data_IF_554432057633
#
_entry.id   IF_554432057633
#
_cell.length_a   1.000
_cell.length_b   1.000
_cell.length_c   1.000
_cell.angle_alpha   90.00
_cell.angle_beta   90.00
_cell.angle_gamma   90.00
#
_symmetry.space_group_name_H-M   'P 1'
#
loop_
_entity.id
_entity.type
_entity.pdbx_description
1 polymer ?
#
# COMPACT_ATOMS: atom_id res chain seq x y z
N UNK A 1 0.91 7.37 14.67
CA UNK A 1 1.38 7.04 12.71
C UNK A 1 1.25 7.99 12.35
N UNK A 2 2.06 8.76 11.84
CA UNK A 2 2.30 9.88 10.81
C UNK A 2 1.66 9.59 9.15
N UNK A 3 1.46 8.54 8.91
CA UNK A 3 0.79 8.05 7.53
C UNK A 3 -0.91 7.77 7.70
N UNK A 4 -1.15 6.19 8.15
CA UNK A 4 -2.53 6.20 8.49
C UNK A 4 -2.79 6.50 9.80
N UNK A 5 -3.79 7.05 9.87
CA UNK A 5 -4.60 7.94 10.99
C UNK A 5 -4.02 9.65 11.07
N UNK A 6 -3.07 9.56 10.27
CA UNK A 6 -3.06 11.36 10.08
C UNK A 6 -2.84 12.03 8.41
N UNK A 7 -1.54 11.77 7.72
CA UNK A 7 -1.15 12.02 6.14
C UNK A 7 -2.34 11.66 5.14
N UNK A 8 -2.63 10.30 5.30
CA UNK A 8 -3.36 9.69 4.40
C UNK A 8 -4.78 9.49 4.57
N UNK A 9 -5.31 9.83 6.21
CA UNK A 9 -6.57 9.59 6.62
C UNK A 9 -7.57 10.67 6.98
N UNK A 10 -6.97 10.88 7.68
CA UNK A 10 -8.10 11.98 8.82
C UNK A 10 -7.59 13.16 8.77
N UNK A 11 -6.06 13.88 8.27
CA UNK A 11 -5.63 15.14 8.57
C UNK A 11 -5.67 16.21 7.17
N UNK A 12 -4.47 15.30 6.42
CA UNK A 12 -3.81 16.15 5.27
C UNK A 12 -5.02 16.58 4.10
N UNK A 13 -5.52 15.38 3.63
CA UNK A 13 -6.20 15.20 2.34
C UNK A 13 -7.91 15.94 2.68
N UNK A 14 -8.20 15.35 4.27
CA UNK A 14 -9.47 16.04 4.58
C UNK A 14 -9.75 17.42 4.68
N UNK A 15 -8.38 18.15 5.06
CA UNK A 15 -8.10 19.63 5.08
C UNK A 15 -8.29 20.11 3.77
N UNK A 16 -7.20 19.62 2.78
CA UNK A 16 -7.37 20.08 1.33
C UNK A 16 -8.88 19.86 0.55
N UNK A 17 -9.62 18.78 1.19
CA UNK A 17 -10.67 18.48 0.55
C UNK A 17 -12.23 19.35 1.55
N UNK A 18 -11.94 20.45 2.30
CA UNK A 18 -12.38 21.62 3.00
C UNK A 18 -13.43 21.04 3.44
N UNK A 19 -13.51 19.63 4.50
CA UNK A 19 -13.98 18.89 5.61
C UNK A 19 -14.04 19.84 6.80
N UNK A 20 -13.08 20.18 7.12
CA UNK A 20 -12.72 21.32 8.40
C UNK A 20 -12.36 22.43 8.01
N UNK A 21 -12.84 22.90 9.24
CA UNK A 21 -12.90 25.10 9.12
C UNK A 21 -11.20 25.00 10.40
N UNK A 22 -10.79 25.60 9.42
CA UNK A 22 -9.15 25.76 10.23
C UNK A 22 -8.71 27.25 10.17
N UNK A 23 -9.71 27.91 10.05
CA UNK A 23 -9.71 29.48 10.40
C UNK A 23 -9.13 30.17 11.91
N UNK A 24 -9.51 29.23 12.60
CA UNK A 24 -9.13 29.48 14.34
C UNK A 24 -7.54 28.55 14.27
N UNK A 25 -7.38 27.82 13.65
CA UNK A 25 -6.18 26.43 14.12
C UNK A 25 -4.64 27.00 13.86
N UNK A 26 -3.77 26.23 13.93
CA UNK A 26 -2.58 26.65 13.32
C UNK A 26 -1.94 26.80 12.55
N UNK A 27 -1.29 28.35 11.79
CA UNK A 27 -1.01 28.72 10.47
C UNK A 27 -0.68 27.73 9.42
N UNK A 28 -0.10 26.10 10.17
CA UNK A 28 0.13 25.47 8.88
C UNK A 28 -1.56 24.72 8.40
N UNK A 29 -2.09 24.71 9.17
CA UNK A 29 -3.57 23.98 8.64
C UNK A 29 -4.44 25.31 8.05
N UNK A 30 -4.31 26.46 8.46
CA UNK A 30 -4.90 27.21 7.68
C UNK A 30 -4.27 27.49 6.27
N UNK A 31 -3.23 27.88 6.23
CA UNK A 31 -1.99 27.66 4.71
C UNK A 31 -2.58 26.41 3.99
N UNK A 32 -2.69 25.28 4.77
CA UNK A 32 -3.32 24.19 3.78
C UNK A 32 -4.53 24.37 3.45
N UNK A 33 -5.33 24.58 4.42
CA UNK A 33 -7.11 24.85 3.58
C UNK A 33 -6.98 25.86 2.71
N UNK A 34 -6.13 26.77 2.77
CA UNK A 34 -5.95 27.87 1.22
C UNK A 34 -5.20 27.18 0.06
N UNK A 35 -5.06 25.90 0.46
CA UNK A 35 -4.16 25.67 -1.00
C UNK A 35 -2.44 26.12 -1.05
N UNK A 36 -2.24 26.73 0.44
CA UNK A 36 -1.06 27.34 0.17
C UNK A 36 0.50 26.44 -0.28
N UNK A 37 0.69 26.53 -1.52
CA UNK A 37 1.58 25.52 -2.13
C UNK A 37 3.10 25.38 -1.27
N UNK A 38 3.73 26.21 -0.36
CA UNK A 38 4.76 26.00 0.44
C UNK A 38 3.94 24.76 1.86
N UNK A 39 3.21 24.96 2.28
CA UNK A 39 2.61 24.19 3.34
C UNK A 39 2.14 23.05 2.62
N UNK A 40 1.17 22.34 1.61
CA UNK A 40 1.17 21.48 0.47
C UNK A 40 2.93 20.64 0.13
N UNK A 41 3.76 21.13 -0.12
CA UNK A 41 4.92 21.23 -0.22
C UNK A 41 5.90 19.80 0.79
N UNK A 42 5.73 20.92 1.71
CA UNK A 42 6.21 20.01 3.00
C UNK A 42 5.56 19.19 3.60
N UNK A 43 4.17 18.90 3.66
CA UNK A 43 3.14 17.72 4.04
C UNK A 43 3.47 16.62 2.90
N UNK A 44 3.58 16.47 1.50
CA UNK A 44 3.97 15.90 0.90
C UNK A 44 5.43 15.47 0.15
N UNK A 45 6.43 15.62 0.47
CA UNK A 45 7.65 15.45 0.69
C UNK A 45 7.80 14.74 2.15
N UNK A 46 7.39 14.91 3.18
CA UNK A 46 7.53 14.23 3.89
C UNK A 46 6.51 12.77 3.97
N UNK A 47 5.79 12.44 2.95
CA UNK A 47 5.09 11.59 2.67
C UNK A 47 5.87 10.78 1.70
N UNK A 48 6.37 11.42 0.55
CA UNK A 48 7.27 10.56 -0.07
C UNK A 48 8.15 9.91 0.58
N UNK A 49 9.05 10.64 1.21
CA UNK A 49 9.62 10.06 1.97
C UNK A 49 9.80 8.97 2.79
N UNK A 50 8.93 8.90 3.70
CA UNK A 50 8.12 8.24 4.59
C UNK A 50 7.91 6.56 3.32
N UNK A 51 7.02 6.65 2.40
CA UNK A 51 6.68 5.47 1.81
C UNK A 51 7.70 4.82 1.63
N UNK A 52 8.74 5.59 0.94
CA UNK A 52 9.71 5.05 -0.05
C UNK A 52 10.94 4.61 1.15
N UNK A 53 11.40 4.59 2.33
CA UNK A 53 11.40 4.25 3.73
C UNK A 53 11.41 2.96 3.63
N UNK A 54 9.73 2.79 3.83
CA UNK A 54 9.34 1.44 3.81
C UNK A 54 9.00 0.32 2.89
N UNK A 55 9.10 1.10 1.50
CA UNK A 55 9.30 0.61 0.39
C UNK A 55 10.35 -0.33 0.66
N UNK A 56 12.04 0.13 1.09
CA UNK A 56 12.88 -0.79 1.34
C UNK A 56 13.12 -1.43 1.89
N UNK A 57 12.22 -1.23 3.71
CA UNK A 57 12.04 -2.35 4.06
C UNK A 57 11.17 -3.36 3.81
N UNK A 58 10.34 -3.14 3.00
CA UNK A 58 9.46 -4.60 2.42
C UNK A 58 9.96 -5.19 1.38
N UNK A 59 11.33 -4.69 0.65
CA UNK A 59 12.12 -5.04 -0.84
C UNK A 59 12.67 -5.91 0.18
N UNK A 60 13.41 -5.78 1.02
CA UNK A 60 14.32 -6.16 2.25
C UNK A 60 13.58 -7.47 2.51
N UNK A 61 12.42 -7.44 3.28
CA UNK A 61 11.99 -9.02 3.68
C UNK A 61 11.37 -9.55 1.96
N UNK A 62 11.12 -9.38 0.98
CA UNK A 62 10.85 -10.17 -0.30
C UNK A 62 12.21 -11.00 -0.55
N UNK A 63 12.94 -9.91 -0.55
CA UNK A 63 14.97 -10.90 -0.51
C UNK A 63 14.97 -11.57 -0.02
N UNK A 64 14.89 -11.56 1.39
CA UNK A 64 14.78 -11.91 2.38
C UNK A 64 14.08 -13.73 2.39
N UNK A 65 12.79 -13.69 2.11
CA UNK A 65 12.13 -14.99 1.37
C UNK A 65 12.63 -15.72 0.63
N UNK A 66 13.03 -14.92 -0.27
CA UNK A 66 13.54 -15.92 -1.90
C UNK A 66 14.79 -16.25 -1.52
N UNK A 67 15.71 -15.19 -0.65
CA UNK A 67 17.19 -16.04 -0.41
C UNK A 67 17.34 -16.98 0.36
N UNK A 68 16.24 -17.10 1.33
CA UNK A 68 16.12 -17.89 2.63
C UNK A 68 14.98 -18.89 2.98
N UNK A 69 14.88 -19.24 2.10
CA UNK A 69 13.66 -20.00 1.61
C UNK A 69 13.23 -21.21 2.27
N UNK A 70 14.80 -22.09 1.93
CA UNK A 70 14.89 -23.02 2.93
C UNK A 70 14.97 -22.91 4.60
N UNK A 71 14.94 -21.88 4.99
CA UNK A 71 14.60 -21.53 6.47
C UNK A 71 13.24 -21.49 7.00
N UNK A 72 12.64 -21.26 6.09
CA UNK A 72 10.84 -20.84 6.56
C UNK A 72 10.21 -21.88 6.06
N UNK A 73 9.32 -22.24 6.89
CA UNK A 73 8.34 -23.38 6.59
C UNK A 73 7.47 -23.06 5.42
N UNK A 74 6.72 -23.93 4.09
CA UNK A 74 6.38 -23.76 3.31
C UNK A 74 4.93 -22.39 3.52
N UNK A 75 4.48 -22.50 4.74
CA UNK A 75 3.08 -21.46 5.53
C UNK A 75 3.78 -19.97 5.68
N UNK A 76 4.67 -20.38 6.14
CA UNK A 76 5.66 -19.17 6.52
C UNK A 76 6.06 -18.27 5.50
N UNK A 77 6.73 -18.77 4.73
CA UNK A 77 7.21 -18.41 3.51
C UNK A 77 5.74 -17.82 2.34
N UNK A 78 4.69 -18.35 2.54
CA UNK A 78 3.39 -18.06 1.47
C UNK A 78 3.19 -16.61 2.09
N UNK A 79 2.95 -16.93 3.52
CA UNK A 79 2.24 -16.11 4.35
C UNK A 79 2.89 -14.32 4.24
N UNK A 80 4.61 -14.35 4.39
CA UNK A 80 5.14 -13.63 4.62
C UNK A 80 5.52 -12.69 3.53
N UNK A 81 5.84 -13.31 3.04
CA UNK A 81 5.84 -13.29 1.23
C UNK A 81 4.82 -12.47 0.29
N UNK A 82 3.78 -12.91 0.77
CA UNK A 82 2.49 -12.55 0.46
C UNK A 82 1.73 -11.49 0.84
N UNK A 83 2.00 -11.15 2.29
CA UNK A 83 1.75 -9.90 2.85
C UNK A 83 2.57 -8.96 2.30
N UNK A 84 4.16 -8.81 2.26
CA UNK A 84 5.10 -8.23 1.70
C UNK A 84 4.52 -7.50 0.75
N UNK A 85 4.74 -8.72 -0.47
CA UNK A 85 4.33 -8.14 -1.79
C UNK A 85 2.83 -7.15 -1.72
N UNK A 86 1.73 -7.67 -1.18
CA UNK A 86 0.84 -6.94 -0.72
C UNK A 86 0.62 -5.54 -0.73
N UNK A 87 1.88 -5.33 0.66
CA UNK A 87 2.26 -3.93 1.48
C UNK A 87 3.63 -3.22 0.37
N UNK A 88 3.66 -3.45 -0.45
CA UNK A 88 4.72 -2.89 -1.78
C UNK A 88 3.89 -2.47 -3.06
N UNK A 89 2.40 -3.19 -2.94
CA UNK A 89 1.51 -2.35 -4.02
C UNK A 89 0.91 -1.23 -3.63
N UNK A 90 0.44 -1.73 -2.10
CA UNK A 90 -0.56 -0.97 -1.34
C UNK A 90 0.74 0.08 -1.43
N UNK A 91 1.59 0.66 -0.78
CA UNK A 91 2.44 1.59 -0.56
C UNK A 91 2.98 2.84 -1.93
N UNK A 92 2.88 1.48 -3.15
CA UNK A 92 2.97 2.52 -4.11
C UNK A 92 1.59 2.75 -4.67
N UNK A 93 0.25 2.33 -4.49
CA UNK A 93 -0.64 2.93 -4.63
C UNK A 93 -0.99 4.37 -4.18
N UNK A 94 -1.00 4.55 -2.58
CA UNK A 94 -0.64 5.47 -1.65
C UNK A 94 0.00 6.62 -2.58
N UNK A 95 1.14 6.53 -2.58
CA UNK A 95 1.90 7.55 -3.20
C UNK A 95 1.17 7.60 -5.01
N UNK A 96 0.61 6.66 -5.73
CA UNK A 96 -0.09 7.34 -7.30
C UNK A 96 -1.23 7.57 -7.07
N UNK A 97 -2.19 7.56 -6.06
CA UNK A 97 -3.06 8.75 -5.80
C UNK A 97 -2.69 9.72 -5.65
N UNK A 98 -1.62 10.18 -4.89
CA UNK A 98 -1.43 11.23 -4.19
C UNK A 98 -0.72 12.16 -5.76
N UNK A 99 0.57 11.31 -6.35
CA UNK A 99 1.62 12.07 -7.34
C UNK A 99 1.20 11.65 -8.45
N UNK A 100 0.62 10.46 -8.86
CA UNK A 100 0.00 10.25 -10.08
C UNK A 100 -0.78 11.09 -10.93
N UNK A 101 -1.10 11.18 -12.47
CA UNK A 101 -1.85 12.01 -12.52
C UNK A 101 -3.44 11.63 -12.58
N UNK A 102 -4.58 12.39 -13.11
CA UNK A 102 -5.57 11.70 -12.90
C UNK A 102 -6.11 10.35 -14.06
N UNK A 103 -5.74 9.22 -14.03
CA UNK A 103 -5.56 7.94 -14.96
C UNK A 103 -6.65 8.21 -15.76
N UNK A 104 -7.72 8.17 -15.76
CA UNK A 104 -8.63 8.34 -16.73
C UNK A 104 -8.50 9.68 -17.69
N UNK A 105 -7.65 10.58 -17.70
CA UNK A 105 -7.40 11.11 -18.55
C UNK A 105 -6.04 10.98 -19.29
N UNK A 106 -5.09 10.65 -18.32
CA UNK A 106 -3.75 10.76 -19.19
C UNK A 106 -2.98 9.79 -18.22
N UNK A 107 -2.99 8.58 -18.63
CA UNK A 107 -2.65 7.53 -18.03
C UNK A 107 -0.60 7.03 -18.93
N UNK A 108 -0.27 7.91 -19.53
CA UNK A 108 0.59 7.73 -20.36
C UNK A 108 1.94 8.89 -19.69
N UNK A 109 1.56 9.50 -18.73
CA UNK A 109 2.31 10.70 -17.94
C UNK A 109 3.43 9.90 -17.11
N UNK A 110 4.35 10.17 -17.46
CA UNK A 110 5.25 9.48 -16.25
C UNK A 110 5.41 10.62 -14.92
N UNK A 111 5.18 10.12 -13.84
CA UNK A 111 4.55 9.91 -12.91
C UNK A 111 5.42 9.54 -11.15
N UNK A 112 6.33 8.87 -11.86
CA UNK A 112 6.71 8.03 -10.31
C UNK A 112 7.11 6.68 -10.28
N UNK A 113 8.80 6.56 -9.67
CA UNK A 113 9.64 5.33 -10.01
C UNK A 113 8.70 4.07 -9.19
N UNK A 114 8.97 3.02 -9.80
CA UNK A 114 8.17 1.88 -8.71
C UNK A 114 9.54 1.03 -8.25
N UNK A 115 9.52 0.78 -7.01
CA UNK A 115 10.78 0.16 -6.25
C UNK A 115 10.59 -1.47 -5.95
N UNK A 116 11.22 -2.45 -6.59
CA UNK A 116 10.97 -3.69 -6.83
C UNK A 116 12.09 -4.29 -5.97
N UNK A 117 13.44 -3.34 -5.56
CA UNK A 117 14.22 -3.72 -4.95
C UNK A 117 14.85 -3.22 -3.43
N UNK A 118 15.59 -3.38 -2.35
CA UNK A 118 15.78 -2.90 -1.04
C UNK A 118 17.53 -1.67 -1.32
N UNK A 119 17.92 -2.03 -3.28
CA UNK A 119 18.91 -1.00 -3.20
C UNK A 119 18.41 0.51 -3.21
N UNK A 120 19.57 0.96 -2.99
CA UNK A 120 19.33 2.50 -3.27
C UNK A 120 19.66 3.47 -4.40
N UNK A 121 19.54 2.37 -6.07
CA UNK A 121 19.58 3.21 -6.80
C UNK A 121 18.27 4.28 -7.25
N UNK A 122 18.77 5.01 -8.16
CA UNK A 122 17.74 6.46 -8.79
C UNK A 122 17.30 5.08 -9.82
N UNK A 123 15.96 5.36 -9.38
CA UNK A 123 14.96 4.56 -10.54
C UNK A 123 14.26 5.80 -11.52
N UNK A 124 14.07 5.37 -12.77
CA UNK A 124 12.87 6.53 -13.89
C UNK A 124 12.01 6.40 -13.17
N UNK A 125 11.35 7.69 -13.69
CA UNK A 125 9.77 7.81 -13.29
C UNK A 125 9.61 6.83 -14.44
N UNK A 126 8.60 6.14 -14.09
CA UNK A 126 7.35 5.56 -14.89
C UNK A 126 5.81 6.10 -15.23
N UNK A 127 5.54 5.78 -16.26
CA UNK A 127 4.60 5.82 -17.16
C UNK A 127 3.17 5.41 -16.14
N UNK A 128 2.21 5.92 -15.94
CA UNK A 128 1.11 5.91 -15.09
C UNK A 128 0.43 4.28 -15.09
N UNK A 129 0.38 4.45 -16.69
CA UNK A 129 0.20 2.87 -16.89
C UNK A 129 0.92 1.75 -16.27
N UNK A 130 1.80 2.14 -16.33
CA UNK A 130 3.13 0.90 -16.45
C UNK A 130 3.01 0.25 -15.23
N UNK A 131 2.82 1.65 -13.62
CA UNK A 131 2.80 1.84 -12.45
C UNK A 131 1.85 0.70 -12.04
N UNK A 132 0.48 1.49 -12.98
CA UNK A 132 -0.92 0.51 -12.07
C UNK A 132 -0.48 -1.13 -12.59
N UNK A 133 -0.10 -1.35 -13.96
CA UNK A 133 0.42 -2.53 -14.08
C UNK A 133 0.84 -3.11 -12.63
N UNK A 134 2.24 -2.86 -12.58
CA UNK A 134 3.47 -3.54 -11.72
C UNK A 134 2.90 -3.71 -10.63
N UNK A 135 1.84 -2.62 -9.80
CA UNK A 135 0.86 -2.99 -8.50
C UNK A 135 0.21 -4.35 -8.66
N UNK A 136 -0.66 -4.15 -9.90
CA UNK A 136 -1.66 -5.60 -10.46
C UNK A 136 -0.89 -6.70 -10.42
N UNK A 137 0.39 -6.59 -10.89
CA UNK A 137 1.18 -7.92 -11.11
C UNK A 137 1.36 -8.30 -9.52
N UNK A 138 1.80 -7.17 -8.39
CA UNK A 138 2.11 -7.40 -7.08
C UNK A 138 1.06 -7.80 -5.83
N UNK A 139 -0.16 -7.48 -6.29
CA UNK A 139 -1.13 -7.69 -5.62
C UNK A 139 -1.73 -9.72 -6.37
N UNK A 140 -1.63 -9.45 -7.35
CA UNK A 140 -1.90 -10.86 -8.18
C UNK A 140 -0.75 -11.75 -7.36
N UNK A 141 0.44 -11.78 -7.46
CA UNK A 141 1.38 -12.59 -7.07
C UNK A 141 1.04 -12.67 -5.40
N UNK A 142 0.42 -11.60 -4.54
CA UNK A 142 0.51 -11.68 -3.31
C UNK A 142 -0.82 -13.03 -3.10
N UNK A 143 -1.89 -12.59 -4.07
CA UNK A 143 -2.84 -13.48 -4.19
C UNK A 143 -2.46 -14.72 -3.93
N UNK A 144 -1.84 -15.37 -5.53
CA UNK A 144 -1.46 -16.33 -5.50
C UNK A 144 -0.78 -17.29 -4.34
N UNK A 145 -0.31 -16.34 -3.42
CA UNK A 145 0.92 -17.35 -2.39
C UNK A 145 -0.41 -17.27 -0.97
N UNK A 146 -0.99 -16.08 -1.01
CA UNK A 146 -2.18 -16.51 0.34
C UNK A 146 -3.12 -17.53 -0.61
N UNK A 147 -3.73 -17.73 -0.93
CA UNK A 147 -4.86 -18.37 -1.37
C UNK A 147 -5.06 -19.82 -0.89
N UNK A 148 -3.92 -20.62 -0.49
CA UNK A 148 -3.94 -21.23 0.24
C UNK A 148 -3.06 -21.77 1.83
N UNK A 149 -2.36 -20.71 1.85
CA UNK A 149 -1.53 -20.67 3.38
C UNK A 149 -1.97 -19.80 4.46
N UNK A 150 -3.24 -18.62 3.67
CA UNK A 150 -3.23 -17.51 4.71
C UNK A 150 -4.40 -18.48 5.77
N UNK A 151 -4.31 -18.52 6.97
CA UNK A 151 -5.34 -18.88 7.86
C UNK A 151 -6.54 -18.28 7.81
N UNK A 152 -6.52 -17.13 7.71
CA UNK A 152 -8.03 -16.37 7.15
C UNK A 152 -8.73 -17.04 6.38
N UNK A 153 -8.78 -17.87 5.31
CA UNK A 153 -8.92 -18.96 4.48
C UNK A 153 -9.49 -20.33 5.56
N UNK A 154 -9.18 -21.06 6.21
CA UNK A 154 -9.56 -22.06 6.82
C UNK A 154 -10.34 -21.52 8.30
N UNK A 155 -9.92 -21.21 8.81
CA UNK A 155 -9.49 -20.33 10.36
C UNK A 155 -10.40 -19.13 10.74
N UNK A 156 -10.77 -18.38 9.59
CA UNK A 156 -11.37 -16.98 9.54
C UNK A 156 -10.88 -15.99 10.24
N UNK A 157 -10.96 -15.05 10.51
CA UNK A 157 -10.39 -14.11 11.60
C UNK A 157 -9.76 -14.12 12.84
N UNK A 158 -9.19 -14.84 13.04
CA UNK A 158 -8.90 -15.12 14.62
C UNK A 158 -8.08 -13.82 15.25
N UNK A 159 -8.71 -13.57 16.40
CA UNK A 159 -8.08 -12.62 17.47
C UNK A 159 -6.64 -13.89 18.30
N UNK A 160 -6.17 -13.03 18.91
CA UNK A 160 -4.68 -13.64 19.39
C UNK A 160 -4.70 -14.41 20.42
N UNK A 161 -6.34 -14.88 21.33
CA UNK A 161 -6.25 -15.87 22.39
C UNK A 161 -7.23 -17.14 21.85
N UNK A 162 -7.45 -17.44 20.47
CA UNK A 162 -8.57 -18.45 20.33
C UNK A 162 -8.05 -19.65 20.25
N UNK A 163 -7.38 -20.14 20.81
CA UNK A 163 -7.44 -21.14 20.91
C UNK A 163 -5.10 -21.68 20.84
N UNK A 164 -4.79 -22.77 21.78
CA UNK A 164 -3.60 -23.64 21.98
C UNK A 164 -3.50 -24.00 20.59
N UNK A 165 -1.77 -23.12 20.04
CA UNK A 165 -1.00 -24.14 18.87
C UNK A 165 -1.12 -22.77 17.52
N UNK A 166 -1.27 -22.11 17.99
CA UNK A 166 -1.21 -21.14 16.69
C UNK A 166 0.01 -19.74 17.05
N UNK A 167 1.21 -20.15 16.17
CA UNK A 167 1.97 -18.72 16.57
C UNK A 167 1.23 -17.41 16.73
N UNK A 168 1.83 -16.36 17.53
CA UNK A 168 1.58 -15.41 17.40
C UNK A 168 1.71 -14.42 16.41
N UNK A 169 2.43 -14.88 15.25
CA UNK A 169 2.34 -14.36 14.15
C UNK A 169 1.37 -14.69 12.92
N UNK A 170 0.56 -15.56 12.82
CA UNK A 170 -0.36 -16.13 12.07
C UNK A 170 -1.86 -15.82 13.04
N UNK A 171 -1.98 -15.17 13.99
CA UNK A 171 -3.07 -14.65 14.86
C UNK A 171 -3.53 -13.05 13.79
N UNK A 172 -4.57 -12.60 14.09
CA UNK A 172 -4.67 -11.07 14.21
C UNK A 172 -4.90 -11.13 12.27
N UNK A 173 -5.18 -12.11 11.44
CA UNK A 173 -5.22 -11.74 10.23
C UNK A 173 -6.40 -10.96 9.47
N UNK A 174 -7.24 -10.22 10.84
CA UNK A 174 -8.20 -8.99 10.54
C UNK A 174 -7.67 -7.53 10.13
N UNK A 175 -6.25 -7.67 11.30
CA UNK A 175 -5.43 -6.77 10.97
C UNK A 175 -4.33 -6.37 10.00
N UNK A 176 -4.56 -7.76 9.36
CA UNK A 176 -2.77 -7.88 8.32
C UNK A 176 -3.58 -7.41 6.77
N UNK A 177 -2.58 -7.72 6.20
CA UNK A 177 -2.73 -7.83 4.50
C UNK A 177 -3.43 -9.56 4.00
N UNK A 178 -4.57 -9.91 4.77
CA UNK A 178 -4.91 -11.55 4.11
C UNK A 178 -5.56 -11.26 2.53
N UNK A 179 -5.41 -12.35 2.33
CA UNK A 179 -5.83 -12.88 1.38
C UNK A 179 -7.07 -12.18 0.30
N UNK A 180 -8.24 -11.45 1.36
CA UNK A 180 -9.45 -10.73 1.03
C UNK A 180 -8.88 -9.54 1.03
N UNK A 181 -8.41 -8.81 2.04
CA UNK A 181 -7.65 -7.37 1.75
C UNK A 181 -7.35 -7.46 0.19
N UNK A 182 -5.91 -8.09 -0.05
CA UNK A 182 -5.72 -8.53 -1.34
C UNK A 182 -6.47 -8.19 -2.07
N UNK A 183 -7.64 -9.00 -2.24
CA UNK A 183 -8.42 -9.17 -3.17
C UNK A 183 -9.10 -7.85 -3.47
N UNK A 184 -9.19 -7.16 -2.37
CA UNK A 184 -10.35 -5.40 -2.10
C UNK A 184 -9.59 -4.57 -3.03
N UNK A 185 -8.27 -4.95 -2.40
CA UNK A 185 -7.11 -3.89 -3.28
C UNK A 185 -6.93 -3.98 -4.65
N UNK A 186 -6.69 -5.10 -5.33
CA UNK A 186 -7.00 -5.69 -6.90
C UNK A 186 -8.45 -4.70 -7.05
N UNK A 187 -9.47 -4.95 -6.79
CA UNK A 187 -10.89 -4.40 -7.04
C UNK A 187 -11.05 -2.68 -6.74
N UNK A 188 -9.96 -2.52 -5.88
CA UNK A 188 -9.71 -0.95 -5.83
C UNK A 188 -8.95 -0.16 -6.97
N UNK A 189 -7.73 -0.79 -7.06
CA UNK A 189 -6.82 -0.41 -8.07
C UNK A 189 -7.90 -0.57 -9.70
N UNK A 190 -8.39 -1.24 -9.65
CA UNK A 190 -9.05 -1.66 -10.77
C UNK A 190 -10.26 -0.74 -10.91
N UNK A 191 -11.03 -0.32 -9.86
CA UNK A 191 -11.45 1.03 -9.92
C UNK A 191 -11.10 1.99 -10.32
N UNK A 192 -10.23 2.29 -9.75
CA UNK A 192 -9.04 3.32 -10.04
C UNK A 192 -8.72 3.68 -11.46
N UNK A 193 -7.99 2.68 -11.97
CA UNK A 193 -8.07 2.92 -13.46
C UNK A 193 -9.60 2.37 -14.40
N UNK A 194 -10.23 2.50 -14.17
CA UNK A 194 -11.68 2.59 -14.82
C UNK A 194 -12.23 1.13 -15.34
N UNK A 195 -10.95 0.06 -15.01
CA UNK A 195 -11.60 -1.47 -14.99
C UNK A 195 -12.45 -2.18 -14.25
N UNK A 196 -13.73 -1.67 -14.63
CA UNK A 196 -15.03 -2.18 -13.73
C UNK A 196 -15.13 -3.78 -13.73
N UNK A 197 -15.33 -4.43 -14.62
CA UNK A 197 -15.07 -5.43 -15.11
C UNK A 197 -14.23 -6.31 -14.43
N UNK A 198 -13.19 -6.05 -14.74
CA UNK A 198 -12.07 -7.06 -13.27
C UNK A 198 -12.50 -6.19 -11.88
N UNK A 199 -12.95 -4.82 -11.48
CA UNK A 199 -13.43 -4.61 -10.26
C UNK A 199 -14.58 -5.94 -9.95
N UNK A 200 -14.92 -5.92 -10.31
CA UNK A 200 -16.00 -6.94 -10.11
C UNK A 200 -15.65 -8.52 -10.10
N UNK A 201 -15.07 -8.73 -10.71
CA UNK A 201 -14.36 -10.13 -10.63
C UNK A 201 -13.54 -10.63 -9.39
N UNK A 202 -12.38 -9.39 -8.35
CA UNK A 202 -11.82 -9.62 -8.19
C UNK A 202 -12.67 -10.03 -6.48
#
# INVERSE_FOLDING_TARGET
>A
SSLYGGTLSYKTFDILAQYYDCDKDEQTWQKLSTFDQTAKKGQVSGLWSKVYTLLVNVNTIIEACDERKEVLNSEYYHVIKGEALALRGLLHFEVFRVFGPIYSVDPETECMPYSESSDLKVRPLLKASDVARLMIDDFKAAEELLKEYDPVIKKGALWGDEGPGLPNDMVYRSLRLNYYAVKAYIARLALYTGDKAKAYAA
#
